data_IF_815131733927
#
_entry.id   IF_815131733927
#
_cell.length_a   1.000
_cell.length_b   1.000
_cell.length_c   1.000
_cell.angle_alpha   90.00
_cell.angle_beta   90.00
_cell.angle_gamma   90.00
#
_symmetry.space_group_name_H-M   'P 1'
#
loop_
_entity.id
_entity.type
_entity.pdbx_description
1 polymer ?
#
# COMPACT_ATOMS: atom_id res chain seq x y z
N UNK A 1 11.54 35.94 -37.06
CA UNK A 1 10.85 35.00 -37.83
C UNK A 1 10.26 34.90 -36.74
N UNK A 2 7.99 34.50 -37.01
CA UNK A 2 7.15 34.39 -36.19
C UNK A 2 7.18 32.41 -36.09
N UNK A 3 8.37 31.80 -36.79
CA UNK A 3 8.30 30.37 -36.15
C UNK A 3 9.48 30.12 -34.79
N UNK A 4 10.09 31.07 -34.19
CA UNK A 4 11.12 31.33 -33.45
C UNK A 4 10.68 31.48 -31.77
N UNK A 5 9.12 31.80 -31.96
CA UNK A 5 8.26 32.31 -30.61
C UNK A 5 7.70 31.48 -29.65
N UNK A 6 7.33 30.36 -30.99
CA UNK A 6 6.00 29.40 -30.74
C UNK A 6 7.26 28.13 -29.90
N UNK A 7 8.35 28.01 -30.12
CA UNK A 7 9.22 26.66 -29.50
C UNK A 7 9.93 27.03 -28.29
N UNK A 8 9.99 28.80 -28.08
CA UNK A 8 10.70 29.11 -26.90
C UNK A 8 9.41 28.77 -25.63
N UNK A 9 8.26 29.14 -26.01
CA UNK A 9 6.89 28.83 -24.95
C UNK A 9 6.65 27.72 -24.52
N UNK A 10 6.59 26.38 -25.57
CA UNK A 10 6.61 25.19 -25.39
C UNK A 10 8.17 24.41 -24.28
N UNK A 11 9.17 25.03 -24.57
CA UNK A 11 9.89 24.36 -23.51
C UNK A 11 10.22 25.37 -22.25
N UNK A 12 9.51 26.21 -21.98
CA UNK A 12 9.58 26.89 -20.74
C UNK A 12 8.37 26.27 -19.74
N UNK A 13 7.68 25.16 -20.09
CA UNK A 13 6.52 24.80 -19.18
C UNK A 13 6.95 23.28 -19.23
N UNK A 14 8.40 23.03 -19.45
CA UNK A 14 8.55 21.49 -18.84
C UNK A 14 8.52 20.85 -17.34
N UNK A 15 7.61 19.94 -17.41
CA UNK A 15 7.61 19.42 -15.92
C UNK A 15 8.99 18.71 -15.87
N UNK A 16 9.86 18.45 -14.99
CA UNK A 16 10.83 17.78 -14.54
C UNK A 16 10.79 17.05 -13.77
N UNK A 17 10.79 15.54 -13.60
CA UNK A 17 10.53 14.98 -12.33
C UNK A 17 12.29 14.54 -12.12
N UNK A 18 12.48 14.65 -10.33
CA UNK A 18 13.78 14.99 -10.00
C UNK A 18 13.17 13.75 -8.68
N UNK A 19 14.48 12.98 -8.28
CA UNK A 19 14.44 12.02 -7.16
C UNK A 19 14.46 12.99 -5.81
N UNK A 20 13.83 12.70 -4.85
CA UNK A 20 13.86 13.44 -3.69
C UNK A 20 14.42 13.11 -2.66
N UNK A 21 15.72 11.78 -2.78
CA UNK A 21 16.55 11.60 -2.62
C UNK A 21 16.56 9.71 -1.58
N UNK A 22 16.82 9.85 -0.30
CA UNK A 22 16.20 8.71 1.01
C UNK A 22 14.85 7.97 1.25
N UNK A 23 14.13 7.74 0.37
CA UNK A 23 12.98 7.19 0.62
C UNK A 23 12.73 5.63 1.39
N UNK A 24 12.45 5.92 2.78
CA UNK A 24 12.12 4.91 4.06
C UNK A 24 11.02 4.15 3.47
N UNK A 25 10.46 2.81 3.18
CA UNK A 25 9.65 1.89 2.49
C UNK A 25 9.37 1.24 4.11
N UNK A 26 8.50 0.92 5.15
CA UNK A 26 8.03 0.14 6.12
C UNK A 26 6.40 -0.50 5.77
N UNK A 27 7.01 -1.64 5.57
CA UNK A 27 5.96 -2.61 4.58
C UNK A 27 4.89 -3.52 5.57
N UNK A 28 3.68 -4.30 5.49
CA UNK A 28 3.07 -4.83 6.26
C UNK A 28 3.32 -6.33 5.69
N UNK A 29 2.56 -7.23 7.10
CA UNK A 29 2.41 -8.39 6.51
C UNK A 29 1.29 -9.19 5.35
N UNK A 30 0.40 -9.19 5.24
CA UNK A 30 -0.63 -9.10 4.86
C UNK A 30 -0.43 -9.51 3.18
N UNK A 31 0.40 -8.48 2.81
CA UNK A 31 0.61 -8.95 0.82
C UNK A 31 2.23 -8.57 1.23
N UNK A 32 3.45 -9.21 1.93
CA UNK A 32 4.58 -8.91 2.25
C UNK A 32 5.51 -8.32 1.01
N UNK A 33 5.25 -9.38 0.29
CA UNK A 33 5.68 -9.23 -1.57
C UNK A 33 4.99 -8.00 -2.27
N UNK A 34 4.17 -8.20 -2.50
CA UNK A 34 3.58 -6.63 -3.13
C UNK A 34 3.93 -5.59 -2.53
N UNK A 35 3.46 -5.78 -1.41
CA UNK A 35 3.35 -3.75 -0.48
C UNK A 35 4.89 -3.78 -0.07
N UNK A 36 5.68 -4.53 -0.69
CA UNK A 36 7.08 -4.06 -0.07
C UNK A 36 7.80 -3.85 -1.94
N UNK A 37 7.60 -4.34 -2.97
CA UNK A 37 8.05 -4.27 -4.22
C UNK A 37 7.38 -3.44 -4.86
N UNK A 38 5.96 -2.69 -4.52
CA UNK A 38 5.84 -1.54 -5.32
C UNK A 38 6.09 -0.83 -5.45
N UNK A 39 5.89 -0.24 -3.99
CA UNK A 39 6.60 1.08 -3.68
C UNK A 39 8.38 1.49 -3.47
N UNK A 40 8.85 0.21 -3.84
CA UNK A 40 10.33 0.13 -4.15
C UNK A 40 10.58 0.51 -5.28
N UNK A 41 9.83 -0.67 -5.90
CA UNK A 41 10.20 -0.30 -7.55
C UNK A 41 10.23 1.47 -8.71
N UNK A 42 8.85 1.72 -7.60
CA UNK A 42 8.29 3.16 -7.96
C UNK A 42 9.37 4.36 -7.16
N UNK A 43 10.32 4.25 -6.46
CA UNK A 43 11.23 4.88 -5.85
C UNK A 43 12.21 4.70 -6.50
N UNK A 44 12.78 3.58 -6.66
CA UNK A 44 14.66 3.21 -7.73
C UNK A 44 14.07 3.65 -8.99
N UNK A 45 12.76 3.68 -9.58
CA UNK A 45 12.74 4.29 -11.24
C UNK A 45 12.77 5.63 -10.63
N UNK A 46 12.33 6.24 -9.85
CA UNK A 46 12.59 7.77 -9.73
C UNK A 46 13.49 8.33 -9.31
N UNK A 47 14.61 7.15 -9.22
CA UNK A 47 16.00 7.29 -8.89
C UNK A 47 16.19 7.56 -7.77
N UNK A 48 15.34 7.53 -6.69
CA UNK A 48 15.65 7.32 -5.26
C UNK A 48 16.44 6.23 -4.86
N UNK A 49 17.17 6.75 -3.76
CA UNK A 49 17.77 5.76 -2.84
C UNK A 49 16.98 5.10 -1.67
N UNK A 50 16.36 4.00 -1.64
CA UNK A 50 15.94 3.45 -0.61
C UNK A 50 16.13 2.42 0.62
N UNK A 51 15.71 2.95 1.63
CA UNK A 51 15.87 1.84 3.03
C UNK A 51 14.70 1.25 3.37
N UNK A 52 14.75 -0.02 3.17
CA UNK A 52 13.10 -1.23 3.25
C UNK A 52 13.21 -1.49 4.86
N UNK A 53 12.17 -1.41 5.51
CA UNK A 53 11.99 -2.27 7.07
C UNK A 53 10.67 -3.02 6.87
N UNK A 54 11.15 -4.49 6.20
CA UNK A 54 9.40 -5.28 5.93
C UNK A 54 9.00 -5.89 7.49
N UNK A 55 8.01 -6.42 7.21
CA UNK A 55 7.41 -6.40 8.92
C UNK A 55 8.12 -7.72 9.54
N UNK A 56 8.27 -7.40 10.79
CA UNK A 56 8.72 -8.45 11.62
C UNK A 56 8.10 -9.87 11.48
N UNK A 57 6.31 -9.41 11.17
CA UNK A 57 5.59 -11.00 11.39
C UNK A 57 5.96 -12.19 10.16
N UNK A 58 6.79 -11.27 8.96
CA UNK A 58 7.00 -12.43 8.14
C UNK A 58 8.37 -12.71 8.07
N UNK A 59 9.43 -13.12 9.18
CA UNK A 59 10.34 -13.10 9.56
C UNK A 59 11.51 -13.98 8.10
N UNK A 60 10.76 -14.64 7.72
CA UNK A 60 10.98 -15.98 6.84
C UNK A 60 11.57 -14.98 5.35
N UNK A 61 9.89 -13.94 5.39
CA UNK A 61 10.59 -13.17 4.02
C UNK A 61 11.45 -12.09 4.26
N UNK A 62 11.43 -11.65 5.49
CA UNK A 62 12.13 -10.35 5.81
C UNK A 62 13.79 -11.27 5.91
N UNK A 63 13.69 -12.08 6.02
CA UNK A 63 15.67 -12.43 6.02
C UNK A 63 15.82 -13.11 4.82
N UNK A 64 15.06 -13.52 3.99
CA UNK A 64 15.03 -13.66 2.64
C UNK A 64 15.62 -12.16 1.59
N UNK A 65 14.31 -11.52 1.84
CA UNK A 65 14.79 -10.28 1.62
C UNK A 65 15.97 -9.88 1.53
N UNK A 66 16.18 -9.53 3.36
CA UNK A 66 17.65 -9.07 3.73
C UNK A 66 18.93 -9.47 2.94
N UNK A 67 19.16 -11.24 2.70
CA UNK A 67 19.65 -12.04 2.03
C UNK A 67 19.93 -11.71 0.61
N UNK A 68 18.97 -11.39 -0.11
CA UNK A 68 19.00 -10.47 -1.75
C UNK A 68 19.13 -9.94 -2.01
N UNK A 69 18.86 -8.68 -0.85
CA UNK A 69 19.01 -7.27 -1.40
C UNK A 69 20.90 -7.07 -0.50
N UNK A 70 21.24 -7.82 -0.11
CA UNK A 70 22.91 -7.85 0.95
C UNK A 70 23.98 -8.33 -0.59
N UNK A 71 23.20 -9.33 -1.23
CA UNK A 71 24.12 -9.67 -2.35
C UNK A 71 23.59 -9.21 -3.63
N UNK A 72 22.59 -8.82 -3.99
CA UNK A 72 22.26 -8.33 -5.28
C UNK A 72 22.38 -6.56 -5.48
N UNK A 73 22.21 -6.12 -4.76
CA UNK A 73 22.34 -4.52 -4.83
C UNK A 73 23.68 -3.85 -4.24
N UNK A 74 24.02 -2.49 -4.63
CA UNK A 74 24.63 -2.01 -4.09
C UNK A 74 24.26 -1.61 -2.59
N UNK A 75 24.32 -0.93 -1.50
CA UNK A 75 23.96 -0.68 -0.18
C UNK A 75 23.64 0.67 -0.35
N UNK A 76 24.27 1.50 -1.02
CA UNK A 76 24.11 3.13 -1.07
C UNK A 76 22.80 2.97 -2.06
N UNK A 77 22.13 2.03 -2.30
CA UNK A 77 20.88 2.50 -3.60
C UNK A 77 19.86 1.70 -2.79
N UNK A 78 20.63 0.61 -2.74
CA UNK A 78 18.51 0.07 -1.56
C UNK A 78 19.80 -0.92 0.13
N UNK A 79 18.45 -0.64 0.68
CA UNK A 79 19.11 -1.54 1.98
C UNK A 79 17.50 -2.20 2.88
N UNK A 80 17.51 -3.25 3.24
CA UNK A 80 16.78 -4.25 4.09
C UNK A 80 17.38 -4.05 5.62
N UNK A 81 16.46 -3.52 6.39
CA UNK A 81 16.51 -3.38 8.10
C UNK A 81 15.72 -4.34 8.42
N UNK A 82 16.39 -5.49 9.17
CA UNK A 82 15.16 -6.13 10.01
C UNK A 82 15.07 -5.83 10.77
N UNK A 83 14.08 -6.17 11.78
CA UNK A 83 13.32 -5.44 13.56
C UNK A 83 12.26 -5.33 13.30
N UNK A 84 12.17 -4.74 14.58
CA UNK A 84 10.74 -4.45 15.40
C UNK A 84 10.12 -3.06 15.00
N UNK A 85 9.55 -3.26 16.35
CA UNK A 85 8.90 -1.42 16.09
C UNK A 85 9.26 -0.29 16.65
N UNK A 86 10.32 -0.95 17.53
CA UNK A 86 11.56 0.43 17.96
C UNK A 86 12.36 0.74 16.88
N UNK A 87 12.56 -0.39 15.31
CA UNK A 87 13.66 -0.15 14.56
C UNK A 87 12.70 0.71 13.36
N UNK A 88 11.15 0.68 13.38
CA UNK A 88 10.53 1.56 12.51
C UNK A 88 10.47 2.97 12.97
N UNK A 89 10.31 2.71 14.56
CA UNK A 89 10.30 4.24 15.15
C UNK A 89 11.66 5.02 14.61
N UNK A 90 13.01 4.20 15.15
CA UNK A 90 14.57 4.90 14.46
C UNK A 90 14.76 5.50 12.90
N UNK A 91 13.89 4.78 12.18
CA UNK A 91 13.64 4.92 10.80
C UNK A 91 12.90 6.30 10.67
N UNK A 92 11.46 6.36 11.43
CA UNK A 92 10.94 7.55 11.08
C UNK A 92 11.55 8.86 11.71
N UNK A 93 12.48 8.57 12.84
CA UNK A 93 13.16 10.01 13.16
C UNK A 93 14.57 9.88 12.56
N UNK A 94 15.21 9.37 11.54
CA UNK A 94 15.90 9.46 10.71
C UNK A 94 16.21 10.67 9.88
N UNK A 95 16.90 11.78 9.93
CA UNK A 95 17.09 13.36 9.56
C UNK A 95 17.62 12.75 8.08
N UNK A 96 18.18 11.64 8.15
CA UNK A 96 18.60 11.51 6.49
C UNK A 96 17.20 10.65 5.68
N UNK A 97 16.38 10.83 6.13
CA UNK A 97 15.25 10.36 5.45
C UNK A 97 14.10 11.46 4.88
N UNK A 98 14.47 11.55 3.73
CA UNK A 98 13.32 12.39 2.71
C UNK A 98 12.27 12.23 2.56
N UNK A 99 11.48 11.10 2.64
CA UNK A 99 10.15 10.39 2.92
C UNK A 99 10.08 9.36 2.97
N UNK A 100 9.13 9.15 3.68
CA UNK A 100 8.26 7.44 4.72
C UNK A 100 7.47 7.38 4.16
N UNK A 101 7.44 6.35 3.66
CA UNK A 101 6.46 5.05 3.23
C UNK A 101 5.89 4.35 3.97
N UNK A 102 4.57 4.42 4.66
CA UNK A 102 4.31 3.32 5.71
C UNK A 102 2.88 2.76 4.95
N UNK A 103 2.76 1.69 5.23
CA UNK A 103 1.93 0.79 4.85
C UNK A 103 1.60 -0.24 6.43
N UNK A 104 0.28 0.12 6.78
CA UNK A 104 0.35 -0.22 8.03
C UNK A 104 -1.61 -0.56 8.79
N UNK A 105 -1.85 -0.95 10.03
CA UNK A 105 -2.59 -0.10 10.68
C UNK A 105 -2.56 1.17 10.94
N UNK A 106 -4.14 2.18 11.34
CA UNK A 106 -4.18 3.11 11.54
C UNK A 106 -3.33 4.05 12.60
N UNK A 107 -3.25 2.85 13.87
CA UNK A 107 -2.99 3.38 15.15
C UNK A 107 -1.47 3.28 14.96
N UNK A 108 -0.39 1.84 14.42
CA UNK A 108 0.90 2.94 13.95
C UNK A 108 1.14 3.90 12.85
N UNK A 109 0.33 3.84 12.03
CA UNK A 109 0.54 4.87 11.26
C UNK A 109 0.47 6.04 11.77
N UNK A 110 0.01 6.32 12.72
CA UNK A 110 -0.27 7.10 13.76
C UNK A 110 0.93 7.79 14.26
N UNK A 111 1.61 7.08 14.63
CA UNK A 111 2.84 6.77 15.75
C UNK A 111 4.21 7.12 14.71
N UNK A 112 4.20 7.23 13.98
CA UNK A 112 5.02 6.37 12.65
C UNK A 112 4.67 8.55 12.17
N UNK A 113 3.75 9.12 11.29
CA UNK A 113 3.72 10.19 11.39
C UNK A 113 4.04 11.40 12.22
N UNK A 114 3.56 10.69 13.81
CA UNK A 114 4.39 11.55 14.85
C UNK A 114 6.00 12.01 15.01
N UNK A 115 6.36 10.70 14.65
CA UNK A 115 8.10 10.62 14.78
C UNK A 115 8.59 11.62 13.50
N UNK A 116 8.08 10.65 11.98
CA UNK A 116 8.56 11.52 10.74
C UNK A 116 8.59 13.45 11.01
N UNK A 117 6.98 14.07 12.02
CA UNK A 117 7.09 15.43 11.93
C UNK A 117 8.10 15.69 13.02
N UNK A 118 8.81 15.40 13.56
CA UNK A 118 9.75 15.63 14.70
C UNK A 118 11.13 16.54 13.50
N UNK A 119 11.57 15.70 12.21
CA UNK A 119 12.09 16.36 11.24
C UNK A 119 11.66 16.66 10.00
N UNK A 120 9.91 16.95 10.52
CA UNK A 120 9.42 17.72 8.95
C UNK A 120 9.55 16.43 7.64
N UNK A 121 9.55 15.47 8.02
CA UNK A 121 9.78 14.18 7.20
C UNK A 121 8.44 14.09 6.43
N UNK A 122 8.34 14.80 5.07
CA UNK A 122 6.87 13.82 4.54
C UNK A 122 6.24 12.12 4.24
N UNK A 123 5.07 12.26 4.89
CA UNK A 123 4.99 11.00 4.74
C UNK A 123 3.59 10.53 4.04
N UNK A 124 3.71 9.05 3.22
CA UNK A 124 2.69 8.64 2.69
C UNK A 124 1.91 7.19 4.04
N UNK A 125 0.63 7.29 3.70
CA UNK A 125 -0.12 6.06 4.95
C UNK A 125 -0.74 6.09 4.13
N UNK A 126 -0.58 4.46 3.56
CA UNK A 126 -1.23 3.62 3.36
C UNK A 126 -1.75 2.45 4.25
N UNK A 127 -3.18 2.74 5.04
CA UNK A 127 -4.06 2.22 5.96
C UNK A 127 -4.65 1.41 6.35
N UNK A 128 -5.52 0.92 7.01
CA UNK A 128 -6.51 0.22 6.76
C UNK A 128 -8.05 0.68 6.43
N UNK A 129 -8.95 0.02 6.46
CA UNK A 129 -10.01 0.66 5.64
C UNK A 129 -11.62 0.05 6.19
N UNK A 130 -12.54 0.43 6.10
CA UNK A 130 -13.89 0.14 6.46
C UNK A 130 -14.78 0.47 5.39
N UNK A 131 -13.97 -0.83 3.99
CA UNK A 131 -15.01 -0.44 2.91
C UNK A 131 -16.25 -0.72 2.72
N UNK A 132 -16.91 0.01 2.18
CA UNK A 132 -18.42 0.14 2.19
C UNK A 132 -18.68 -0.76 0.84
N UNK A 133 -19.62 -2.02 0.46
CA UNK A 133 -20.25 -2.26 -0.66
C UNK A 133 -21.67 -2.20 -0.90
N UNK A 134 -22.25 -1.49 -1.52
CA UNK A 134 -23.63 -0.96 -1.91
C UNK A 134 -24.16 -1.37 -2.88
N UNK A 135 -25.55 -2.77 -2.56
CA UNK A 135 -26.05 -3.55 -3.86
C UNK A 135 -27.41 -3.01 -4.14
N UNK A 136 -27.47 -1.61 -5.40
CA UNK A 136 -28.59 -0.72 -6.12
C UNK A 136 -29.37 -1.82 -5.85
N UNK A 137 -30.59 -1.04 -6.10
CA UNK A 137 -31.79 -1.65 -6.94
C UNK A 137 -32.40 -2.55 -8.14
N UNK A 138 -30.92 -1.91 -8.40
CA UNK A 138 -30.65 -2.22 -10.23
C UNK A 138 -30.06 -3.07 -10.15
N UNK A 139 -29.22 -3.47 -8.92
CA UNK A 139 -28.02 -4.65 -9.36
C UNK A 139 -28.55 -5.86 -9.28
N UNK A 140 -28.21 -6.98 -10.20
CA UNK A 140 -27.91 -8.41 -9.63
C UNK A 140 -27.87 -8.72 -8.92
N UNK A 141 -28.27 -9.30 -7.19
CA UNK A 141 -28.01 -9.77 -6.24
C UNK A 141 -26.88 -10.83 -6.25
N UNK A 142 -27.21 -11.77 -7.17
CA UNK A 142 -26.13 -13.17 -7.35
C UNK A 142 -25.02 -12.44 -7.69
N UNK A 143 -24.75 -11.47 -8.85
CA UNK A 143 -23.32 -11.29 -9.53
C UNK A 143 -22.91 -10.32 -8.17
N UNK A 144 -23.43 -9.19 -7.50
CA UNK A 144 -22.86 -8.55 -6.62
C UNK A 144 -22.51 -9.78 -5.16
N UNK A 145 -23.04 -10.33 -4.59
CA UNK A 145 -22.61 -11.21 -3.96
C UNK A 145 -21.37 -12.41 -4.38
N UNK A 146 -21.44 -12.52 -5.43
CA UNK A 146 -20.90 -13.77 -6.26
C UNK A 146 -18.82 -12.49 -6.21
N UNK A 147 -19.05 -11.77 -6.26
CA UNK A 147 -17.68 -10.69 -6.61
C UNK A 147 -17.99 -10.47 -4.83
N UNK A 148 -18.56 -9.71 -4.43
CA UNK A 148 -18.21 -9.29 -3.20
C UNK A 148 -17.58 -10.42 -1.87
N UNK A 149 -17.95 -12.04 -2.46
CA UNK A 149 -17.63 -12.53 -1.10
C UNK A 149 -16.45 -12.83 -1.92
N UNK A 150 -16.06 -12.99 -3.23
CA UNK A 150 -14.49 -12.85 -3.62
C UNK A 150 -13.44 -11.92 -3.04
N UNK A 151 -14.22 -10.99 -3.26
CA UNK A 151 -13.02 -9.83 -2.64
C UNK A 151 -13.24 -9.69 -1.51
N UNK A 152 -14.01 -10.02 -0.94
CA UNK A 152 -14.04 -10.58 1.17
C UNK A 152 -13.49 -11.48 1.21
N UNK A 153 -13.12 -13.06 0.76
CA UNK A 153 -12.53 -14.13 0.86
C UNK A 153 -11.25 -13.94 0.73
N UNK A 154 -10.85 -12.79 -0.65
CA UNK A 154 -9.15 -13.18 -0.83
C UNK A 154 -8.44 -13.14 0.04
N UNK A 155 -7.07 -13.41 0.19
CA UNK A 155 -6.43 -13.54 1.08
C UNK A 155 -6.83 -14.07 2.64
N UNK A 156 -8.17 -14.27 2.84
CA UNK A 156 -8.81 -14.03 4.35
C UNK A 156 -9.36 -13.19 4.96
N UNK A 157 -9.99 -12.83 4.14
CA UNK A 157 -10.21 -11.01 4.17
C UNK A 157 -8.92 -9.87 4.83
N UNK A 158 -7.60 -10.45 5.24
CA UNK A 158 -6.60 -9.67 5.27
C UNK A 158 -6.53 -8.45 4.30
N UNK A 159 -6.91 -7.53 3.58
CA UNK A 159 -6.88 -6.83 2.70
C UNK A 159 -7.50 -5.40 3.14
N UNK A 160 -6.74 -4.25 3.39
CA UNK A 160 -7.43 -2.94 3.05
C UNK A 160 -8.43 -3.04 2.73
N UNK A 161 -8.53 -2.99 1.40
CA UNK A 161 -9.81 -2.77 0.65
C UNK A 161 -10.89 -3.59 0.63
N UNK A 162 -10.73 -5.10 1.35
CA UNK A 162 -11.83 -6.10 1.28
C UNK A 162 -13.32 -5.26 1.98
N UNK A 163 -14.12 -5.77 0.93
CA UNK A 163 -15.82 -4.84 1.70
C UNK A 163 -15.76 -5.89 3.37
N UNK A 164 -15.78 -4.48 3.87
CA UNK A 164 -16.17 -4.54 5.32
C UNK A 164 -17.65 -4.80 5.84
N UNK A 165 -18.77 -3.90 5.16
CA UNK A 165 -19.94 -4.17 5.61
C UNK A 165 -20.71 -3.75 4.24
N UNK A 166 -21.52 -4.28 4.36
CA UNK A 166 -22.92 -4.52 2.78
C UNK A 166 -24.18 -3.47 3.58
N UNK A 167 -24.21 -2.94 2.71
CA UNK A 167 -25.62 -2.00 2.37
C UNK A 167 -26.35 -2.30 1.35
N UNK A 168 -27.50 -3.21 1.56
CA UNK A 168 -28.15 -3.22 0.58
C UNK A 168 -29.86 -2.58 0.06
N UNK A 169 -30.19 -2.86 -0.58
CA UNK A 169 -31.54 -2.29 -0.89
C UNK A 169 -32.48 -2.62 -0.50
N UNK A 170 -33.72 -2.27 0.02
CA UNK A 170 -34.89 -3.17 0.46
C UNK A 170 -35.45 -4.61 0.14
N UNK A 171 -35.34 -4.32 -1.60
CA UNK A 171 -36.18 -5.08 -2.61
C UNK A 171 -35.48 -6.47 -2.13
N UNK A 172 -34.43 -6.31 -1.80
CA UNK A 172 -33.23 -7.51 -1.53
C UNK A 172 -33.28 -8.71 -0.29
N UNK A 173 -34.29 -7.69 0.84
CA UNK A 173 -34.23 -7.74 2.49
C UNK A 173 -34.14 -9.46 2.63
N UNK A 174 -35.43 -10.12 1.58
CA UNK A 174 -35.82 -11.68 2.03
C UNK A 174 -35.13 -12.45 1.55
N UNK A 175 -34.35 -12.34 0.61
CA UNK A 175 -33.81 -13.48 -0.64
C UNK A 175 -32.20 -13.34 -0.02
N UNK A 176 -31.42 -12.13 0.74
CA UNK A 176 -30.45 -11.78 0.80
C UNK A 176 -29.60 -12.61 1.38
N UNK A 177 -30.11 -13.65 2.74
CA UNK A 177 -29.30 -14.36 3.21
C UNK A 177 -29.16 -15.73 2.84
N UNK A 178 -30.11 -16.21 2.44
CA UNK A 178 -30.10 -17.39 1.59
C UNK A 178 -29.03 -17.53 0.56
N UNK A 179 -29.46 -16.37 -0.89
CA UNK A 179 -28.45 -16.15 -2.06
C UNK A 179 -27.31 -16.14 -1.52
N UNK A 180 -26.53 -15.41 -0.42
CA UNK A 180 -25.25 -15.31 0.49
C UNK A 180 -24.57 -16.69 0.35
N UNK A 181 -25.35 -17.30 1.68
CA UNK A 181 -24.89 -18.65 1.81
C UNK A 181 -24.85 -19.94 0.84
N UNK A 182 -25.88 -19.53 -0.15
CA UNK A 182 -26.13 -20.54 -1.41
C UNK A 182 -24.22 -20.09 -2.20
N UNK A 183 -24.15 -19.17 -2.36
CA UNK A 183 -22.96 -18.34 -3.37
C UNK A 183 -21.23 -19.12 -2.29
N UNK A 184 -21.77 -18.74 -1.22
CA UNK A 184 -20.52 -18.85 -0.29
C UNK A 184 -20.45 -20.61 -0.59
N UNK A 185 -21.03 -21.27 -0.26
CA UNK A 185 -21.20 -22.70 0.04
C UNK A 185 -20.72 -23.25 -1.69
N UNK A 186 -20.86 -22.66 -2.58
CA UNK A 186 -20.49 -22.93 -3.66
C UNK A 186 -18.63 -22.20 -4.48
N UNK A 187 -18.48 -21.75 -3.57
CA UNK A 187 -17.12 -21.07 -3.87
C UNK A 187 -16.29 -21.48 -2.98
N UNK A 188 -16.18 -22.23 -1.44
CA UNK A 188 -15.78 -22.51 -0.38
C UNK A 188 -16.79 -23.96 0.29
N UNK A 189 -16.75 -24.79 -0.30
CA UNK A 189 -17.34 -26.12 -0.12
C UNK A 189 -16.89 -26.81 1.25
#
# INVERSE_FOLDING_TARGET
>A
SPMSRGLGDVYKRQILYQPIGVVAIISPWNYPLQLTFIPLINALAAGNRVLLKPSEKTHHFSSLLEKIFYEGFDRSVARVICGDQSTAKCIAQDKEVDHLFFTGSTRVGKEIAKYAAENLTPTTLELGGKSPAYITRSASLTNSLHRIILGKMLNAGQTCIAPDYLIVHRKYELNFVETFFKILGKLYP
#
